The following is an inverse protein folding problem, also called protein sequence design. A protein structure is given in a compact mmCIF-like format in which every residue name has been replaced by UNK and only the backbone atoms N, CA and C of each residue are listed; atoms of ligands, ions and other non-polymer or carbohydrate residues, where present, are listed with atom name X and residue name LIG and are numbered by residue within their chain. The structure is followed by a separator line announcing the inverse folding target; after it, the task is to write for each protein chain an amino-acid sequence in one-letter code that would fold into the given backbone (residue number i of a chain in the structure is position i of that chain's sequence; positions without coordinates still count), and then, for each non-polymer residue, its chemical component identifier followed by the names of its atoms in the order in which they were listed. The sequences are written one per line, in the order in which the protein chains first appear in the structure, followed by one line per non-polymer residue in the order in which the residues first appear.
data_IF_425779628596
#
_entry.id   IF_425779628596
#
_cell.length_a   1.000
_cell.length_b   1.000
_cell.length_c   1.000
_cell.angle_alpha   90.00
_cell.angle_beta   90.00
_cell.angle_gamma   90.00
#
_symmetry.space_group_name_H-M   'P 1'
#
loop_
_entity.id
_entity.type
_entity.pdbx_description
1 polymer ?
#
# COMPACT_ATOMS: atom_id res chain seq x y z
N UNK A 1 3.82 -22.50 5.87
CA UNK A 1 4.44 -23.55 4.73
C UNK A 1 3.87 -22.60 3.26
N UNK A 2 4.98 -21.43 3.43
CA UNK A 2 4.78 -20.63 1.71
C UNK A 2 5.66 -21.92 1.19
N UNK A 3 5.14 -22.13 0.06
CA UNK A 3 5.28 -22.64 -1.31
C UNK A 3 6.18 -21.39 -1.90
N UNK A 4 7.34 -21.96 -2.39
CA UNK A 4 7.68 -20.91 -3.80
C UNK A 4 7.29 -20.56 -4.72
N UNK A 5 5.78 -20.45 -4.56
CA UNK A 5 4.27 -19.52 -5.31
C UNK A 5 3.54 -18.50 -5.06
N UNK A 6 3.32 -18.29 -3.39
CA UNK A 6 2.53 -17.56 -2.93
C UNK A 6 2.92 -16.46 -3.62
N UNK A 7 2.28 -15.25 -3.61
CA UNK A 7 2.36 -13.83 -3.70
C UNK A 7 1.90 -12.62 -2.77
N UNK A 8 2.28 -11.85 -2.43
CA UNK A 8 1.53 -10.83 -1.55
C UNK A 8 1.12 -9.56 -2.30
N UNK A 9 0.35 -8.86 -1.80
CA UNK A 9 -0.28 -7.59 -2.48
C UNK A 9 -0.70 -6.69 -1.31
N UNK A 10 -0.49 -5.65 -1.32
CA UNK A 10 -0.90 -4.50 -0.37
C UNK A 10 -2.09 -4.30 -0.60
N UNK A 11 -3.36 -4.10 0.27
CA UNK A 11 -4.78 -3.43 -0.52
C UNK A 11 -5.47 -2.62 0.58
N UNK A 12 -4.69 -2.67 0.99
CA UNK A 12 -5.53 -0.96 2.34
C UNK A 12 -4.59 -0.60 2.57
N UNK A 13 -4.17 1.09 2.93
CA UNK A 13 -2.92 1.59 3.35
C UNK A 13 -3.58 3.22 3.84
N UNK A 14 -3.61 3.29 5.08
CA UNK A 14 -3.74 5.11 5.84
C UNK A 14 -1.93 5.40 6.07
N UNK A 15 -2.40 6.50 5.94
CA UNK A 15 -1.42 7.69 6.44
C UNK A 15 -2.22 8.34 7.71
N UNK A 16 -1.30 8.60 9.21
CA UNK A 16 -1.74 8.96 10.20
C UNK A 16 -0.73 9.95 10.96
N UNK A 17 -0.83 11.12 11.30
CA UNK A 17 -0.23 11.48 12.70
C UNK A 17 -0.12 10.92 14.02
N UNK A 18 1.27 11.32 14.23
CA UNK A 18 1.74 11.01 15.41
C UNK A 18 0.70 10.25 16.44
N UNK A 19 -0.93 11.38 16.68
CA UNK A 19 -1.33 10.88 17.80
C UNK A 19 -2.77 10.03 17.39
N UNK A 20 -2.85 9.95 15.65
CA UNK A 20 -3.58 9.47 15.15
C UNK A 20 -5.01 10.05 15.23
N UNK A 21 -4.84 11.43 15.56
CA UNK A 21 -6.04 12.86 15.06
C UNK A 21 -5.93 13.44 13.82
N UNK A 22 -5.70 12.86 13.18
CA UNK A 22 -5.70 13.08 11.76
C UNK A 22 -5.22 11.80 10.93
N UNK A 23 -5.89 11.83 9.99
CA UNK A 23 -5.24 10.08 8.93
C UNK A 23 -5.96 10.87 7.16
N UNK A 24 -5.38 10.01 6.65
CA UNK A 24 -5.25 10.05 5.56
C UNK A 24 -5.67 8.50 4.82
N UNK A 25 -6.47 8.27 4.02
CA UNK A 25 -6.66 6.82 3.32
C UNK A 25 -5.78 7.15 1.93
N UNK A 26 -4.56 6.16 1.71
CA UNK A 26 -3.89 6.19 0.62
C UNK A 26 -4.68 5.21 -0.40
N UNK A 27 -4.66 4.22 0.04
CA UNK A 27 -5.02 3.13 -0.96
C UNK A 27 -6.33 2.50 0.03
N UNK A 28 -7.38 2.48 -0.89
CA UNK A 28 -9.07 1.95 -0.55
C UNK A 28 -8.87 0.47 -0.39
N UNK A 29 -10.33 -0.31 0.07
CA UNK A 29 -9.67 -2.10 0.26
C UNK A 29 -9.56 -2.62 -0.72
N UNK A 30 -9.71 -2.34 -1.94
CA UNK A 30 -9.50 -2.72 -3.21
C UNK A 30 -8.03 -2.48 -3.64
N UNK A 31 -7.25 -1.94 -2.68
CA UNK A 31 -5.77 -1.97 -3.37
C UNK A 31 -5.48 -0.87 -4.39
N UNK A 32 -6.31 0.25 -4.18
CA UNK A 32 -6.35 1.68 -5.61
C UNK A 32 -6.11 2.67 -5.01
N UNK A 33 -5.32 3.65 -5.07
CA UNK A 33 -4.71 4.83 -5.07
C UNK A 33 -6.20 5.68 -4.82
N UNK A 34 -5.92 6.15 -3.78
CA UNK A 34 -7.71 7.63 -3.49
C UNK A 34 -7.81 8.26 -4.16
N UNK A 35 -6.35 8.86 -4.67
CA UNK A 35 -6.03 10.29 -5.07
C UNK A 35 -5.79 11.58 -4.25
N UNK A 36 -6.19 10.94 -2.82
CA UNK A 36 -5.69 12.04 -1.64
C UNK A 36 -4.65 12.59 -1.73
N UNK A 37 -3.95 11.85 -1.94
CA UNK A 37 -2.14 12.42 -1.73
C UNK A 37 -1.96 11.65 -2.69
N UNK A 38 -0.58 12.09 -3.74
CA UNK A 38 0.35 11.30 -4.84
C UNK A 38 0.90 9.99 -4.00
N UNK A 39 0.28 9.20 -4.20
CA UNK A 39 0.84 8.15 -3.63
C UNK A 39 0.45 6.89 -4.44
N UNK A 40 1.63 6.42 -5.05
CA UNK A 40 1.31 5.38 -6.20
C UNK A 40 1.29 3.65 -5.90
N UNK A 41 0.98 3.08 -6.89
CA UNK A 41 0.28 1.57 -6.61
C UNK A 41 2.08 1.10 -5.83
N UNK A 42 1.69 -0.36 -5.09
CA UNK A 42 2.80 -0.94 -4.96
C UNK A 42 3.43 -1.88 -6.56
N UNK A 43 5.23 -1.84 -6.58
CA UNK A 43 5.30 -3.01 -7.46
C UNK A 43 5.91 -3.93 -6.43
N UNK A 44 5.52 -4.98 -6.97
CA UNK A 44 5.96 -6.62 -6.44
C UNK A 44 7.40 -7.02 -6.90
N UNK A 45 8.26 -7.28 -6.23
CA UNK A 45 9.35 -7.69 -7.06
C UNK A 45 9.93 -9.22 -5.80
N UNK A 46 10.87 -10.19 -6.97
CA UNK A 46 11.27 -11.01 -5.78
C UNK A 46 12.53 -10.93 -5.62
N UNK A 47 13.73 -11.55 -4.83
CA UNK A 47 14.90 -11.42 -4.39
C UNK A 47 15.04 -12.53 -3.66
N UNK A 48 15.89 -13.60 -4.09
CA UNK A 48 16.18 -14.32 -3.02
C UNK A 48 15.06 -15.33 -2.42
N UNK A 49 13.77 -15.45 -3.18
CA UNK A 49 13.10 -16.44 -2.68
C UNK A 49 11.89 -15.41 -1.91
N UNK A 50 12.56 -13.96 -1.51
CA UNK A 50 11.94 -13.24 -0.41
C UNK A 50 10.65 -12.39 -1.72
N UNK A 51 9.82 -12.12 -1.67
CA UNK A 51 8.86 -11.04 -1.97
C UNK A 51 9.09 -10.09 -1.41
N UNK A 52 8.57 -8.70 -2.13
CA UNK A 52 8.73 -7.39 -2.03
C UNK A 52 7.86 -6.49 -2.85
N UNK A 53 7.04 -5.42 -1.58
CA UNK A 53 6.42 -4.57 -1.94
C UNK A 53 6.94 -3.34 -1.76
N UNK A 54 7.10 -2.20 -3.10
CA UNK A 54 8.10 -1.15 -2.94
C UNK A 54 7.25 0.15 -3.48
N UNK A 55 6.88 1.20 -3.00
CA UNK A 55 6.69 2.05 -3.59
C UNK A 55 7.47 3.52 -2.80
N UNK A 56 7.43 4.17 -4.58
CA UNK A 56 8.49 5.32 -4.56
C UNK A 56 7.55 6.22 -4.33
N UNK A 57 6.95 7.38 -2.99
CA UNK A 57 6.21 8.25 -2.89
C UNK A 57 6.86 9.15 -2.60
N UNK A 58 6.06 10.78 -3.23
CA UNK A 58 6.23 12.07 -2.32
C UNK A 58 6.13 12.33 -1.45
N UNK A 59 7.19 12.80 -0.29
CA UNK A 59 6.95 13.40 1.21
C UNK A 59 6.18 13.94 1.69
N UNK A 60 4.94 13.95 2.20
CA UNK A 60 3.95 14.90 2.85
C UNK A 60 3.78 14.81 4.26
N UNK A 61 3.56 15.53 5.00
CA UNK A 61 3.15 15.63 6.34
C UNK A 61 1.64 16.18 7.11
N UNK A 62 1.40 15.78 8.10
CA UNK A 62 0.31 16.66 8.24
C UNK A 62 0.33 17.84 9.36
N UNK A 63 -0.31 18.62 9.44
CA UNK A 63 -0.43 20.63 9.58
C UNK A 63 0.00 20.08 11.10
N UNK A 64 -0.47 19.26 11.98
CA UNK A 64 -0.39 18.97 13.41
C UNK A 64 1.26 17.88 13.52
N UNK A 65 1.47 17.40 12.97
CA UNK A 65 2.72 16.80 13.07
C UNK A 65 3.79 16.37 11.84
N UNK A 66 4.80 16.14 12.92
CA UNK A 66 5.65 15.93 11.69
C UNK A 66 6.35 14.29 10.97
N UNK A 67 5.65 13.94 11.92
CA UNK A 67 5.97 12.47 12.30
C UNK A 67 4.41 11.92 11.25
N UNK A 68 4.44 11.02 10.56
CA UNK A 68 3.79 10.23 9.47
C UNK A 68 3.62 8.46 9.80
N UNK A 69 2.75 7.86 10.59
CA UNK A 69 2.60 6.75 10.62
C UNK A 69 1.62 6.15 9.83
N UNK A 70 2.30 4.96 8.94
CA UNK A 70 1.35 4.15 7.55
C UNK A 70 1.18 2.77 8.64
N UNK A 71 -0.48 2.62 8.24
CA UNK A 71 -0.33 1.50 8.84
C UNK A 71 -1.03 0.48 7.27
N UNK A 72 -0.50 -0.32 6.73
CA UNK A 72 -0.80 -1.46 5.21
C UNK A 72 -1.44 -2.60 6.27
N UNK A 73 -2.40 -3.38 5.03
CA UNK A 73 -3.13 -4.38 5.26
C UNK A 73 -2.73 -5.35 3.83
N UNK A 74 -2.21 -6.19 3.69
CA UNK A 74 -1.58 -6.92 3.12
C UNK A 74 -2.35 -8.33 3.07
N UNK A 75 -2.58 -9.14 1.88
CA UNK A 75 -3.16 -10.40 1.92
C UNK A 75 -1.72 -11.19 0.71
N UNK A 76 -2.39 -12.52 1.30
CA UNK A 76 -1.65 -13.20 0.80
C UNK A 76 -2.34 -14.29 -0.09
N UNK A 77 -1.92 -14.63 -1.63
CA UNK A 77 -2.06 -15.33 -2.54
C UNK A 77 -1.61 -16.79 -2.72
N UNK A 78 -2.60 -17.63 -2.60
CA UNK A 78 -2.15 -19.16 -3.09
C UNK A 78 -0.93 -19.05 -4.00
N UNK A 79 -1.21 -18.49 -5.16
CA UNK A 79 -0.38 -18.48 -6.63
C UNK A 79 -0.37 -16.79 -7.02
N UNK A 80 -0.34 -16.31 -7.76
CA UNK A 80 -0.24 -15.21 -8.37
C UNK A 80 -1.34 -14.24 -8.27
N UNK A 81 -1.13 -12.82 -7.01
CA UNK A 81 -2.31 -12.22 -7.49
C UNK A 81 -2.73 -11.23 -8.19
N UNK A 82 -3.99 -11.80 -8.31
CA UNK A 82 -5.02 -10.86 -9.64
C UNK A 82 -4.86 -9.49 -9.59
N UNK A 83 -4.80 -9.19 -10.77
CA UNK A 83 -4.34 -7.38 -10.94
C UNK A 83 -5.61 -6.31 -10.33
N UNK A 84 -4.64 -5.73 -9.65
CA UNK A 84 -6.00 -4.76 -8.74
C UNK A 84 -6.41 -3.15 -10.41
N UNK A 85 -7.47 -4.42 -10.80
CA UNK A 85 -8.24 -2.78 -11.62
C UNK A 85 -8.81 -1.50 -10.76
N UNK A 86 -8.37 -0.34 -11.15
CA UNK A 86 -8.38 0.82 -10.32
C UNK A 86 -9.68 1.74 -11.55
N UNK A 87 -10.73 1.39 -11.39
CA UNK A 87 -11.31 2.26 -12.25
C UNK A 87 -11.03 3.62 -12.83
N UNK A 88 -10.44 4.04 -13.56
CA UNK A 88 -9.94 5.28 -14.33
C UNK A 88 -10.93 6.36 -13.76
N UNK A 89 -10.06 6.72 -13.36
CA UNK A 89 -10.72 8.31 -12.42
C UNK A 89 -10.56 8.89 -13.59
N UNK A 90 -11.95 9.51 -14.75
CA UNK A 90 -12.05 10.26 -15.73
C UNK A 90 -12.24 11.34 -14.62
#
# INVERSE_FOLDING_TARGET
DTTEESEIEAYHLVASSRLGDSSVLLLDSRGCPTGQVDFPSFTRTRLGGTQRLSAKFKAFRFPTSHVVRFAIMVRFCEEKCQPIVCGSME
#
